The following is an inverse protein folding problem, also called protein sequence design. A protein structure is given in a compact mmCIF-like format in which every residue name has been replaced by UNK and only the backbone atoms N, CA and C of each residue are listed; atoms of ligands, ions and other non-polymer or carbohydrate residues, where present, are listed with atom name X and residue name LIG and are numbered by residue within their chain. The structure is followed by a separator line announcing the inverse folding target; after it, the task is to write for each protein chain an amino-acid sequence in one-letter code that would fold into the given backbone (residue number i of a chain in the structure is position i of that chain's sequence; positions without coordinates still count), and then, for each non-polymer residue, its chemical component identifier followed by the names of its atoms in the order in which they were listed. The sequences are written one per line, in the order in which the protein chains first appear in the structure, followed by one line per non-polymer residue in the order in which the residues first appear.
data_IF_499206773052
#
_entry.id   IF_499206773052
#
_cell.length_a   1.000
_cell.length_b   1.000
_cell.length_c   1.000
_cell.angle_alpha   90.00
_cell.angle_beta   90.00
_cell.angle_gamma   90.00
#
_symmetry.space_group_name_H-M   'P 1'
#
loop_
_entity.id
_entity.type
_entity.pdbx_description
1 polymer ?
#
# COMPACT_ATOMS: atom_id res chain seq x y z
N UNK A 1 16.64 -5.16 -0.60
CA UNK A 1 15.38 -5.00 -1.90
C UNK A 1 14.01 -5.67 -1.73
N UNK A 2 12.76 -5.32 -2.13
CA UNK A 2 11.63 -5.50 -1.63
C UNK A 2 11.07 -6.80 -2.53
N UNK A 3 11.54 -7.74 -2.58
CA UNK A 3 11.64 -8.93 -3.08
C UNK A 3 11.71 -8.58 -4.52
N UNK A 4 11.09 -9.69 -5.42
CA UNK A 4 11.17 -9.51 -6.53
C UNK A 4 9.92 -9.07 -7.80
N UNK A 5 10.11 -8.35 -8.67
CA UNK A 5 8.59 -8.33 -9.45
C UNK A 5 8.07 -9.35 -9.35
N UNK A 6 6.95 -9.54 -9.53
CA UNK A 6 5.85 -10.23 -9.85
C UNK A 6 5.19 -10.66 -11.54
N UNK A 7 5.93 -9.28 -12.20
CA UNK A 7 5.81 -9.38 -13.77
C UNK A 7 6.82 -10.00 -14.26
N UNK A 8 7.94 -8.96 -13.88
CA UNK A 8 9.50 -9.73 -14.77
C UNK A 8 10.36 -10.53 -14.06
N UNK A 9 9.86 -11.02 -12.74
CA UNK A 9 11.22 -11.65 -12.22
C UNK A 9 12.38 -10.92 -11.53
N UNK A 10 12.21 -9.61 -11.47
CA UNK A 10 13.53 -8.85 -11.31
C UNK A 10 13.87 -7.97 -9.99
N UNK A 11 14.57 -8.31 -9.39
CA UNK A 11 14.74 -7.78 -8.23
C UNK A 11 14.18 -6.24 -8.28
N UNK A 12 13.39 -5.85 -7.07
CA UNK A 12 12.38 -4.70 -6.95
C UNK A 12 13.69 -4.16 -5.81
N UNK A 13 14.50 -2.39 -6.52
CA UNK A 13 15.15 -1.65 -5.70
C UNK A 13 14.42 -1.62 -4.42
N UNK A 14 15.42 -0.89 -3.48
CA UNK A 14 15.33 -0.40 -2.30
C UNK A 14 14.46 0.65 -2.43
N UNK A 15 14.72 1.89 -3.30
CA UNK A 15 14.32 3.29 -3.47
C UNK A 15 13.01 2.93 -4.41
N UNK A 16 12.10 3.46 -2.61
CA UNK A 16 10.72 3.21 -3.35
C UNK A 16 9.96 4.34 -4.93
N UNK A 17 11.02 5.15 -5.33
CA UNK A 17 10.16 5.84 -6.30
C UNK A 17 10.42 4.84 -7.68
N UNK A 18 10.80 3.35 -7.45
CA UNK A 18 11.21 2.74 -8.71
C UNK A 18 10.18 1.39 -9.15
N UNK A 19 9.55 1.45 -7.68
CA UNK A 19 8.41 0.56 -7.69
C UNK A 19 6.65 1.35 -7.43
N UNK A 20 5.92 0.65 -7.71
CA UNK A 20 4.66 1.02 -7.36
C UNK A 20 4.05 0.11 -6.86
N UNK A 21 2.27 0.73 -5.90
CA UNK A 21 2.23 -0.61 -5.12
C UNK A 21 0.53 -0.34 -5.56
N UNK A 22 -0.39 -1.28 -6.70
CA UNK A 22 -1.20 -1.38 -6.86
C UNK A 22 -2.21 -2.24 -5.90
N UNK A 23 -2.69 -0.90 -5.25
CA UNK A 23 -3.97 -1.25 -3.98
C UNK A 23 -5.32 -2.31 -4.25
N UNK A 24 -5.51 -2.45 -5.40
CA UNK A 24 -6.70 -3.22 -6.07
C UNK A 24 -6.10 -4.96 -4.92
N UNK A 25 -4.47 -5.45 -5.80
CA UNK A 25 -4.00 -6.60 -5.19
C UNK A 25 -3.40 -6.68 -4.52
N UNK A 26 -2.91 -5.34 -3.89
CA UNK A 26 -1.90 -5.21 -2.82
C UNK A 26 -0.42 -5.87 -3.57
N UNK A 27 0.04 -5.93 -4.65
CA UNK A 27 0.89 -6.30 -5.34
C UNK A 27 2.01 -4.80 -5.51
N UNK A 28 2.89 -5.29 -5.38
CA UNK A 28 4.18 -4.32 -6.22
C UNK A 28 4.99 -5.00 -6.55
N UNK A 29 5.64 -4.27 -7.82
CA UNK A 29 5.69 -4.34 -9.07
C UNK A 29 7.42 -3.02 -9.36
N UNK A 30 7.95 -3.42 -10.20
CA UNK A 30 8.77 -2.19 -10.87
C UNK A 30 7.96 -1.53 -11.56
N UNK A 31 8.43 0.01 -11.57
CA UNK A 31 7.95 1.03 -12.88
C UNK A 31 8.35 0.55 -14.51
N UNK A 32 9.22 -0.37 -14.83
CA UNK A 32 9.86 -0.53 -15.76
C UNK A 32 8.32 -1.81 -16.54
N UNK A 33 7.79 -2.55 -15.60
CA UNK A 33 6.57 -3.26 -15.88
C UNK A 33 5.42 -2.57 -16.05
N UNK A 34 5.27 -1.79 -15.46
CA UNK A 34 4.26 -0.48 -15.45
C UNK A 34 4.18 0.51 -16.67
N UNK A 35 5.32 1.14 -16.76
CA UNK A 35 5.53 1.33 -18.74
C UNK A 35 5.39 0.90 -19.63
N UNK A 36 5.86 -0.75 -19.35
CA UNK A 36 5.59 -1.36 -20.73
C UNK A 36 4.25 -1.74 -20.76
N UNK A 37 3.66 -1.78 -20.00
CA UNK A 37 2.37 -2.01 -20.07
C UNK A 37 1.36 -1.10 -20.59
N UNK A 38 1.76 0.18 -20.07
CA UNK A 38 0.85 1.41 -20.95
C UNK A 38 1.53 1.70 -22.09
N UNK A 39 2.69 1.48 -22.82
CA UNK A 39 3.35 1.85 -24.12
C UNK A 39 2.57 0.97 -25.07
N UNK A 40 2.50 -0.30 -24.36
CA UNK A 40 1.59 -1.78 -25.02
C UNK A 40 0.25 -1.27 -25.05
N UNK A 41 -0.84 -0.60 -24.14
CA UNK A 41 -1.73 -0.19 -24.24
C UNK A 41 -2.03 0.85 -25.68
N UNK A 42 -0.86 1.77 -25.67
CA UNK A 42 -1.27 2.63 -26.33
C UNK A 42 -1.11 2.21 -28.08
N UNK A 43 -0.15 1.43 -28.00
CA UNK A 43 0.26 0.88 -29.39
C UNK A 43 -1.45 -0.20 -30.00
N UNK A 44 -1.88 -1.03 -28.70
CA UNK A 44 -3.25 -1.52 -29.18
C UNK A 44 -4.22 -0.64 -29.71
N UNK A 45 -4.17 0.80 -28.97
CA UNK A 45 -5.88 1.86 -28.80
C UNK A 45 -6.45 1.07 -27.65
N UNK A 46 -6.39 0.47 -26.69
CA UNK A 46 -6.87 -0.33 -25.45
C UNK A 46 -7.05 0.77 -24.41
N UNK A 47 -8.20 0.63 -23.59
CA UNK A 47 -8.03 0.89 -21.96
C UNK A 47 -6.80 0.49 -21.04
N UNK A 48 -7.18 1.59 -20.41
CA UNK A 48 -5.89 1.00 -18.78
C UNK A 48 -6.38 -0.28 -18.35
N UNK A 49 -5.60 -0.94 -18.17
CA UNK A 49 -5.79 -2.34 -17.59
C UNK A 49 -4.59 -2.56 -16.85
N UNK A 50 -5.07 -3.39 -15.72
CA UNK A 50 -4.18 -3.87 -14.46
C UNK A 50 -3.16 -4.36 -14.96
N UNK A 51 -1.58 -4.21 -14.69
CA UNK A 51 -0.80 -5.40 -15.47
C UNK A 51 -0.64 -6.95 -14.60
N UNK A 52 -1.13 -6.79 -13.71
CA UNK A 52 -1.61 -8.26 -13.08
C UNK A 52 -2.52 -8.99 -13.74
N UNK A 53 -3.79 -8.63 -13.37
CA UNK A 53 -5.18 -9.45 -14.18
C UNK A 53 -5.77 -9.13 -15.29
N UNK A 54 -5.17 -8.11 -16.06
CA UNK A 54 -5.25 -7.44 -17.16
C UNK A 54 -6.93 -6.81 -17.42
N UNK A 55 -7.51 -6.91 -16.40
CA UNK A 55 -8.87 -5.80 -15.56
C UNK A 55 -8.46 -4.82 -16.09
N UNK A 56 -9.62 -4.13 -16.65
CA UNK A 56 -9.67 -2.77 -16.51
C UNK A 56 -9.66 -2.09 -14.81
N UNK A 57 -8.95 -0.81 -15.43
CA UNK A 57 -8.51 0.18 -13.97
C UNK A 57 -9.81 0.65 -13.18
N UNK A 58 -10.11 0.66 -12.01
CA UNK A 58 -11.62 0.66 -10.92
C UNK A 58 -11.43 2.04 -11.53
N UNK A 59 -12.57 2.21 -11.67
CA UNK A 59 -13.00 3.83 -12.20
C UNK A 59 -13.47 5.05 -11.26
N UNK A 60 -13.89 4.52 -10.34
CA UNK A 60 -14.64 5.04 -9.44
C UNK A 60 -13.74 5.15 -8.14
N UNK A 61 -13.46 6.29 -7.26
CA UNK A 61 -13.24 6.35 -5.79
C UNK A 61 -13.82 5.08 -4.88
N UNK A 62 -15.31 4.93 -5.07
CA UNK A 62 -16.05 4.12 -4.41
C UNK A 62 -15.67 2.63 -4.61
N UNK A 63 -15.11 1.98 -6.17
CA UNK A 63 -14.23 1.14 -6.28
C UNK A 63 -13.56 1.12 -5.30
N UNK A 64 -12.36 1.50 -5.97
CA UNK A 64 -11.48 1.40 -4.86
C UNK A 64 -11.26 1.65 -3.51
N UNK A 65 -12.13 2.04 -2.52
CA UNK A 65 -12.31 2.08 -1.21
C UNK A 65 -12.60 0.53 -0.85
N UNK A 66 -14.61 0.15 -1.51
CA UNK A 66 -14.55 -1.51 -1.78
C UNK A 66 -14.03 -2.07 -1.74
N UNK A 67 -13.21 -2.21 -2.49
CA UNK A 67 -11.62 -3.16 -3.10
C UNK A 67 -10.81 -3.34 -1.89
N UNK A 68 -10.40 -2.05 -1.24
CA UNK A 68 -9.36 -2.24 0.24
C UNK A 68 -9.89 -2.02 0.93
N UNK A 69 -11.46 -2.19 1.57
CA UNK A 69 -12.20 -2.66 2.60
C UNK A 69 -12.46 -4.51 2.14
N UNK A 70 -12.64 -4.88 1.58
CA UNK A 70 -12.76 -6.45 1.24
C UNK A 70 -11.12 -6.96 1.45
N UNK A 71 -10.69 -5.96 1.29
CA UNK A 71 -8.92 -6.56 1.14
C UNK A 71 -8.02 -6.37 3.13
N UNK A 72 -9.06 -5.80 3.27
CA UNK A 72 -8.79 -5.50 4.90
C UNK A 72 -9.51 -6.89 5.37
N UNK A 73 -10.67 -6.66 5.15
CA UNK A 73 -11.51 -7.79 5.69
C UNK A 73 -10.54 -9.25 5.35
N UNK A 74 -10.55 -9.66 4.48
CA UNK A 74 -9.40 -10.89 3.98
C UNK A 74 -7.76 -10.90 5.26
N UNK A 75 -7.59 -9.88 5.82
CA UNK A 75 -6.21 -9.97 6.37
C UNK A 75 -5.18 -9.15 6.07
N UNK A 76 -5.40 -8.88 4.35
CA UNK A 76 -4.13 -8.22 3.73
C UNK A 76 -3.43 -7.20 4.49
N UNK A 77 -1.96 -7.32 4.93
CA UNK A 77 -1.52 -6.53 5.69
C UNK A 77 -0.95 -5.12 4.88
N UNK A 78 -1.06 -5.45 3.82
CA UNK A 78 -0.43 -4.24 2.89
C UNK A 78 -1.60 -3.60 2.73
N UNK A 79 -3.09 -3.89 2.78
CA UNK A 79 -4.44 -3.11 2.71
C UNK A 79 -4.31 -2.52 3.91
N UNK A 80 -4.44 -3.08 5.20
CA UNK A 80 -4.37 -2.51 6.44
C UNK A 80 -3.34 -1.41 6.46
N UNK A 81 -2.03 -1.77 6.36
CA UNK A 81 -0.86 -0.66 5.72
C UNK A 81 -1.47 0.85 5.68
N UNK A 82 -1.93 0.67 4.28
CA UNK A 82 -2.09 1.74 3.23
C UNK A 82 -3.82 2.06 4.11
N UNK A 83 -4.43 1.63 4.65
CA UNK A 83 -5.65 2.55 5.30
C UNK A 83 -5.13 2.93 6.35
N UNK A 84 -4.38 2.36 7.35
CA UNK A 84 -3.50 2.93 8.76
C UNK A 84 -2.76 4.06 7.77
N UNK A 85 -2.09 4.48 6.68
CA UNK A 85 -1.52 5.65 6.24
C UNK A 85 -2.15 7.08 5.86
N UNK A 86 -3.20 5.95 5.12
CA UNK A 86 -4.91 7.37 4.65
C UNK A 86 -5.33 7.87 5.92
N UNK A 87 -5.48 7.42 6.83
CA UNK A 87 -6.00 8.14 8.35
C UNK A 87 -5.46 8.63 9.00
N UNK A 88 -3.75 8.25 8.83
CA UNK A 88 -2.84 9.19 9.71
C UNK A 88 -2.73 10.39 8.75
N UNK A 89 -2.34 10.39 7.72
CA UNK A 89 -2.31 11.69 6.56
C UNK A 89 -3.36 12.37 7.09
N UNK A 90 -4.83 11.91 7.05
CA UNK A 90 -5.88 12.87 7.69
C UNK A 90 -5.43 13.19 8.74
N UNK A 91 -4.47 13.13 9.58
CA UNK A 91 -4.71 13.69 11.31
C UNK A 91 -5.71 12.75 11.98
N UNK A 92 -6.29 11.90 11.69
CA UNK A 92 -7.09 10.87 12.09
C UNK A 92 -6.17 9.29 13.05
N UNK A 93 -5.01 9.67 13.46
CA UNK A 93 -4.32 9.21 14.30
C UNK A 93 -4.55 8.20 15.06
N UNK A 94 -5.76 8.13 15.86
CA UNK A 94 -7.19 7.08 16.40
C UNK A 94 -6.89 6.12 15.55
N UNK A 95 -7.56 6.23 14.58
CA UNK A 95 -8.04 5.31 13.61
C UNK A 95 -6.67 4.61 12.74
N UNK A 96 -5.50 4.95 12.57
CA UNK A 96 -4.47 4.79 12.70
C UNK A 96 -3.69 3.71 13.16
N UNK A 97 -3.48 3.95 14.95
CA UNK A 97 -3.41 2.76 15.49
C UNK A 97 -4.61 1.82 15.30
N UNK A 98 -5.55 1.54 14.74
CA UNK A 98 -6.34 0.52 14.84
C UNK A 98 -5.84 -0.35 13.54
N UNK A 99 -5.26 0.16 12.47
CA UNK A 99 -5.21 -0.59 11.40
C UNK A 99 -3.22 -0.81 11.39
N UNK A 100 -2.66 0.21 11.93
CA UNK A 100 -1.29 -0.24 11.80
C UNK A 100 -0.28 -1.52 12.31
N UNK A 101 -0.89 -1.66 13.84
CA UNK A 101 -0.70 -2.70 14.54
C UNK A 101 -1.39 -3.92 14.21
N UNK A 102 -1.97 -4.21 13.68
CA UNK A 102 -2.83 -5.29 12.81
C UNK A 102 -1.91 -5.88 11.79
N UNK A 103 -1.68 -4.92 11.01
CA UNK A 103 -0.92 -5.28 9.45
C UNK A 103 0.67 -5.78 10.35
N UNK A 104 1.20 -4.88 11.47
CA UNK A 104 2.29 -4.75 11.71
C UNK A 104 2.44 -6.53 12.50
N UNK A 105 1.38 -6.94 12.95
CA UNK A 105 1.30 -8.56 13.75
C UNK A 105 1.04 -9.51 12.63
N UNK A 106 0.79 -9.18 11.36
CA UNK A 106 0.92 -9.94 10.11
C UNK A 106 2.16 -10.22 9.50
N UNK A 107 3.47 -9.16 9.68
CA UNK A 107 4.98 -9.07 9.32
C UNK A 107 5.01 -8.44 8.37
N UNK A 108 3.85 -6.94 8.05
CA UNK A 108 4.55 -6.13 7.24
C UNK A 108 5.45 -5.51 8.20
N UNK A 109 6.68 -5.11 7.51
CA UNK A 109 7.51 -4.46 7.86
C UNK A 109 7.46 -2.87 7.93
N UNK A 110 6.90 -2.58 6.88
CA UNK A 110 6.55 -0.96 6.70
C UNK A 110 5.90 -0.55 7.57
N UNK A 111 4.36 -1.63 8.00
CA UNK A 111 3.24 -1.45 8.96
C UNK A 111 4.26 -1.18 10.15
N UNK A 112 5.30 -2.04 10.81
CA UNK A 112 6.17 -1.69 12.30
C UNK A 112 7.00 0.01 11.63
N UNK A 113 7.51 -0.59 10.61
CA UNK A 113 8.10 1.50 10.80
C UNK A 113 6.93 2.97 10.38
N UNK A 114 5.73 2.37 10.21
CA UNK A 114 4.89 3.63 10.30
C UNK A 114 4.55 3.90 11.75
N UNK A 115 4.06 2.50 12.46
CA UNK A 115 4.25 2.50 14.04
C UNK A 115 5.23 3.22 14.93
N UNK A 116 6.42 2.76 14.48
CA UNK A 116 7.24 3.51 14.65
C UNK A 116 7.81 5.09 14.74
N UNK A 117 7.32 5.17 13.42
CA UNK A 117 7.12 7.03 13.27
C UNK A 117 6.28 7.87 14.18
N UNK A 118 4.90 7.29 14.04
CA UNK A 118 4.09 7.79 14.99
C UNK A 118 4.56 7.89 16.13
N UNK A 119 4.96 6.90 17.29
CA UNK A 119 5.55 6.90 18.60
C UNK A 119 6.49 8.27 18.63
N UNK A 120 7.79 8.04 17.91
CA UNK A 120 8.21 8.63 17.75
C UNK A 120 8.00 10.22 17.75
N UNK A 121 6.97 10.46 16.91
CA UNK A 121 6.84 11.84 16.82
C UNK A 121 5.05 12.39 17.54
N UNK A 122 5.01 11.02 18.78
CA UNK A 122 3.79 11.50 19.34
C UNK A 122 2.24 11.47 18.85
N UNK A 123 2.30 11.11 17.85
CA UNK A 123 1.48 11.55 16.72
C UNK A 123 0.32 10.38 17.10
N UNK A 124 -1.06 10.63 18.30
CA UNK A 124 -1.98 9.52 18.71
C UNK A 124 -1.70 9.09 20.07
N UNK A 125 -0.81 8.76 20.48
CA UNK A 125 -0.90 8.84 21.98
C UNK A 125 -0.47 9.53 22.41
N UNK A 126 -1.26 9.29 24.19
CA UNK A 126 -0.92 10.70 25.15
C UNK A 126 0.52 10.64 25.41
N UNK A 127 1.43 11.30 25.35
CA UNK A 127 2.51 11.26 25.86
C UNK A 127 2.95 10.80 27.27
N UNK A 128 2.83 9.65 27.97
CA UNK A 128 3.42 8.55 28.79
C UNK A 128 4.20 9.89 29.55
N UNK A 129 3.31 10.46 30.34
CA UNK A 129 4.16 11.69 31.67
C UNK A 129 3.61 11.19 33.03
N UNK A 130 4.20 9.80 32.49
CA UNK A 130 4.25 8.80 33.92
C UNK A 130 5.63 8.49 34.33
N UNK A 131 5.94 9.61 35.36
CA UNK A 131 6.94 9.72 36.54
C UNK A 131 8.38 8.52 36.40
N UNK A 132 9.35 9.87 36.39
CA UNK A 132 10.10 10.18 37.04
C UNK A 132 11.14 11.36 36.49
#
# INVERSE_FOLDING_TARGET
YFGDCPICCLPLSLDTKKSTIMMCCSKMFCNGCGRTNAMREKEVGSDHRCPFCRKPALATAKEWATRRIERIQANDPVAMRQEGIVRHNKGDYSSAFEYLPKAAELGDAEAHCQLAAMYLNGEGVEKDKGKE
#
